data_IF_160439835537
#
_entry.id   IF_160439835537
#
_cell.length_a   1.000
_cell.length_b   1.000
_cell.length_c   1.000
_cell.angle_alpha   90.00
_cell.angle_beta   90.00
_cell.angle_gamma   90.00
#
_symmetry.space_group_name_H-M   'P 1'
#
loop_
_entity.id
_entity.type
_entity.pdbx_description
1 polymer ?
#
# COMPACT_ATOMS: atom_id res chain seq x y z
N UNK A 1 25.42 2.12 -25.44
CA UNK A 1 24.13 2.82 -25.08
C UNK A 1 23.26 2.40 -24.18
N UNK A 2 23.11 3.13 -22.65
CA UNK A 2 22.78 2.92 -21.64
C UNK A 2 21.58 3.63 -21.44
N UNK A 3 20.67 2.63 -20.96
CA UNK A 3 18.97 2.55 -20.58
C UNK A 3 18.69 3.31 -19.15
N UNK A 4 18.06 4.48 -19.23
CA UNK A 4 18.40 5.00 -17.99
C UNK A 4 17.23 4.46 -16.66
N UNK A 5 17.36 3.71 -15.95
CA UNK A 5 16.67 3.28 -14.71
C UNK A 5 15.48 4.15 -14.00
N UNK A 6 14.43 4.39 -14.26
CA UNK A 6 12.83 4.49 -14.05
C UNK A 6 11.63 3.64 -13.56
N UNK A 7 12.18 2.30 -14.70
CA UNK A 7 11.76 1.53 -14.29
C UNK A 7 12.15 0.13 -12.72
N UNK A 8 13.11 0.88 -12.22
CA UNK A 8 13.95 0.61 -11.16
C UNK A 8 13.43 1.20 -10.31
N UNK A 9 12.31 1.53 -9.65
CA UNK A 9 11.81 2.31 -8.37
C UNK A 9 10.87 1.78 -7.79
N UNK A 10 9.49 0.82 -9.07
CA UNK A 10 8.91 0.03 -9.09
C UNK A 10 9.93 -0.94 -8.76
N UNK A 11 10.55 -1.61 -9.74
CA UNK A 11 11.39 -2.74 -9.10
C UNK A 11 12.70 -3.07 -7.39
N UNK A 12 11.87 -1.24 -6.59
CA UNK A 12 12.76 -1.08 -5.37
C UNK A 12 12.25 -1.70 -4.00
N UNK A 13 10.44 -1.27 -4.32
CA UNK A 13 9.45 -1.83 -3.70
C UNK A 13 9.42 -3.52 -3.76
N UNK A 14 9.75 -4.20 -4.80
CA UNK A 14 9.77 -5.50 -5.31
C UNK A 14 10.80 -6.28 -4.74
N UNK A 15 12.08 -5.93 -4.97
CA UNK A 15 13.99 -6.05 -4.52
C UNK A 15 14.14 -6.00 -2.98
N UNK A 16 13.41 -5.01 -2.21
CA UNK A 16 13.38 -5.27 -0.68
C UNK A 16 12.62 -6.27 -0.05
N UNK A 17 12.12 -6.23 -0.52
CA UNK A 17 11.00 -7.69 0.29
C UNK A 17 11.36 -8.88 -0.39
N UNK A 18 12.28 -9.17 -1.87
CA UNK A 18 13.03 -10.20 -2.59
C UNK A 18 14.12 -10.72 -2.11
N UNK A 19 14.77 -9.64 -1.26
CA UNK A 19 16.12 -10.02 -0.58
C UNK A 19 15.61 -10.77 1.06
N UNK A 20 14.77 -9.74 1.64
CA UNK A 20 14.32 -10.56 3.07
C UNK A 20 13.68 -11.80 2.87
N UNK A 21 13.39 -12.07 2.01
CA UNK A 21 12.53 -13.58 1.68
C UNK A 21 14.19 -14.62 1.03
N UNK A 22 14.72 -14.30 0.75
CA UNK A 22 16.03 -14.71 -0.15
C UNK A 22 16.90 -15.06 1.07
N UNK A 23 17.51 -13.81 2.07
CA UNK A 23 18.22 -14.71 3.35
C UNK A 23 17.34 -14.93 4.32
N UNK A 24 15.86 -15.56 4.35
CA UNK A 24 15.26 -16.59 4.79
C UNK A 24 15.02 -17.80 4.45
N UNK A 25 14.97 -17.75 2.66
CA UNK A 25 15.22 -19.08 2.43
C UNK A 25 16.88 -19.62 2.30
N UNK A 26 17.56 -18.90 2.23
CA UNK A 26 19.11 -19.47 2.53
C UNK A 26 19.66 -19.90 3.95
N UNK A 27 18.46 -19.69 5.01
CA UNK A 27 18.80 -20.06 6.44
C UNK A 27 17.99 -21.67 6.19
N UNK A 28 16.79 -21.40 5.47
CA UNK A 28 16.34 -22.84 4.86
C UNK A 28 16.64 -23.43 4.23
N UNK A 29 17.28 -23.27 3.22
CA UNK A 29 18.00 -23.81 2.35
C UNK A 29 19.43 -25.07 2.64
N UNK A 30 19.64 -24.54 4.35
CA UNK A 30 20.34 -25.67 4.96
C UNK A 30 19.83 -26.73 6.09
N UNK A 31 18.95 -26.30 6.08
CA UNK A 31 17.93 -28.31 6.26
C UNK A 31 18.11 -28.89 5.44
N UNK A 32 18.47 -30.04 5.47
CA UNK A 32 18.84 -30.77 4.59
C UNK A 32 17.18 -31.53 4.17
N UNK A 33 17.42 -31.77 2.41
CA UNK A 33 16.73 -32.17 1.36
C UNK A 33 16.06 -33.62 2.28
N UNK A 34 14.49 -33.51 2.68
CA UNK A 34 13.30 -34.45 1.46
C UNK A 34 13.08 -33.46 1.15
N UNK A 35 12.42 -34.32 -0.41
CA UNK A 35 11.42 -33.53 -1.49
C UNK A 35 10.46 -33.61 -0.66
N UNK A 36 9.71 -32.81 -0.05
CA UNK A 36 8.62 -32.79 0.56
C UNK A 36 8.16 -32.30 -0.80
N UNK A 37 7.16 -32.68 -1.15
CA UNK A 37 5.88 -32.99 -2.95
C UNK A 37 5.41 -30.88 -2.13
N UNK A 38 5.76 -29.59 -2.51
CA UNK A 38 5.09 -28.73 -2.25
C UNK A 38 3.88 -28.87 -3.73
N UNK A 39 2.20 -28.49 -2.78
CA UNK A 39 1.78 -28.14 -3.16
C UNK A 39 1.35 -27.04 -3.39
N UNK A 40 1.23 -26.17 -5.18
CA UNK A 40 1.19 -25.04 -5.36
C UNK A 40 -0.08 -25.07 -5.89
N UNK A 41 -0.94 -24.21 -5.72
CA UNK A 41 -1.81 -23.56 -6.67
C UNK A 41 -1.34 -23.72 -8.15
N UNK A 42 -2.64 -23.61 -8.94
CA UNK A 42 -2.25 -23.54 -10.40
C UNK A 42 -2.48 -21.70 -10.22
N UNK A 43 -2.01 -21.78 -11.62
CA UNK A 43 -2.17 -19.85 -11.59
C UNK A 43 -3.18 -19.36 -11.80
N UNK A 44 -4.46 -19.37 -12.24
CA UNK A 44 -5.51 -18.97 -12.47
C UNK A 44 -6.42 -19.00 -10.91
N UNK A 45 -6.06 -20.13 -10.08
CA UNK A 45 -6.77 -20.64 -8.69
C UNK A 45 -6.00 -19.11 -7.84
N UNK A 46 -4.71 -19.40 -7.79
CA UNK A 46 -3.66 -18.19 -7.05
C UNK A 46 -4.71 -17.23 -7.52
N UNK A 47 -4.23 -16.23 -9.00
CA UNK A 47 -5.08 -14.93 -8.62
C UNK A 47 -6.53 -14.84 -8.53
N UNK A 48 -7.34 -15.91 -8.90
CA UNK A 48 -9.12 -15.82 -8.14
C UNK A 48 -8.73 -15.48 -6.66
N UNK A 49 -7.94 -16.13 -5.72
CA UNK A 49 -7.71 -16.22 -4.46
C UNK A 49 -7.32 -14.89 -4.05
N UNK A 50 -6.56 -14.63 -4.61
CA UNK A 50 -5.95 -13.34 -4.52
C UNK A 50 -6.86 -11.93 -4.53
N UNK A 51 -7.46 -12.19 -5.38
CA UNK A 51 -8.54 -10.80 -6.06
C UNK A 51 -9.57 -11.17 -4.81
N UNK A 52 -10.06 -12.48 -4.67
CA UNK A 52 -10.68 -12.51 -3.78
C UNK A 52 -10.40 -12.18 -1.92
N UNK A 53 -9.37 -12.14 -1.69
CA UNK A 53 -8.71 -11.89 -0.52
C UNK A 53 -8.54 -10.14 -0.87
N UNK A 54 -8.25 -9.50 -1.82
CA UNK A 54 -8.64 -8.08 -1.98
C UNK A 54 -9.76 -7.44 -1.68
N UNK A 55 -10.52 -8.56 -2.55
CA UNK A 55 -11.81 -7.94 -2.26
C UNK A 55 -12.85 -7.89 -0.59
N UNK A 56 -12.16 -8.96 -0.02
CA UNK A 56 -13.01 -8.79 1.07
C UNK A 56 -11.91 -8.02 2.62
N UNK A 57 -11.07 -8.04 1.87
CA UNK A 57 -9.76 -6.88 2.55
C UNK A 57 -10.93 -5.41 2.27
N UNK A 58 -11.00 -5.16 0.94
CA UNK A 58 -11.50 -3.62 0.55
C UNK A 58 -13.21 -3.06 1.24
N UNK A 59 -13.89 -4.58 1.50
CA UNK A 59 -15.13 -4.05 2.02
C UNK A 59 -14.48 -4.21 3.57
N UNK A 60 -14.29 -4.43 4.68
CA UNK A 60 -14.00 -3.64 5.59
C UNK A 60 -12.69 -2.70 5.75
N UNK A 61 -12.13 -2.46 4.83
CA UNK A 61 -11.10 -1.25 4.55
C UNK A 61 -11.85 -0.15 4.64
N UNK A 62 -12.74 -0.16 3.74
CA UNK A 62 -13.27 1.18 3.41
C UNK A 62 -14.63 1.87 4.63
N UNK A 63 -15.03 0.97 5.11
CA UNK A 63 -16.11 1.37 5.77
C UNK A 63 -15.47 1.90 7.12
N UNK A 64 -13.86 1.85 7.36
CA UNK A 64 -13.16 1.97 8.47
C UNK A 64 -12.87 3.17 8.16
N UNK A 65 -11.81 3.48 7.25
CA UNK A 65 -11.08 4.60 6.48
C UNK A 65 -12.19 5.92 6.79
N UNK A 66 -13.12 5.52 6.10
CA UNK A 66 -14.16 6.72 6.78
C UNK A 66 -14.74 6.73 7.98
N UNK A 67 -14.87 5.89 8.55
CA UNK A 67 -15.10 5.55 10.33
C UNK A 67 -13.66 6.71 11.19
N UNK A 68 -12.83 6.60 10.69
CA UNK A 68 -11.65 7.44 10.93
C UNK A 68 -11.18 8.86 10.71
N UNK A 69 -12.12 8.96 9.20
CA UNK A 69 -11.99 10.61 9.00
C UNK A 69 -13.09 10.95 9.37
N UNK A 70 -13.87 10.79 9.92
CA UNK A 70 -15.40 11.10 10.58
C UNK A 70 -14.60 11.66 11.91
N UNK A 71 -13.95 10.59 12.52
CA UNK A 71 -13.38 10.32 13.96
C UNK A 71 -12.12 11.56 13.92
N UNK A 72 -11.34 11.88 13.36
CA UNK A 72 -10.52 12.36 13.11
C UNK A 72 -10.33 14.33 12.74
N UNK A 73 -11.33 14.10 12.01
CA UNK A 73 -11.59 15.81 11.25
C UNK A 73 -12.54 16.40 13.06
N UNK A 74 -12.98 15.67 14.06
CA UNK A 74 -13.51 16.15 14.98
C UNK A 74 -12.31 17.44 15.47
N UNK A 75 -11.54 16.68 15.45
CA UNK A 75 -9.83 17.41 16.87
C UNK A 75 -8.99 18.76 16.11
N UNK A 76 -8.56 19.08 16.65
CA UNK A 76 -7.24 19.84 15.75
C UNK A 76 -6.57 18.80 14.97
N UNK A 77 -5.48 19.24 13.95
CA UNK A 77 -4.47 18.47 13.53
C UNK A 77 -3.43 17.70 14.46
N UNK A 78 -3.02 18.55 15.01
CA UNK A 78 -1.72 18.55 15.92
C UNK A 78 -2.32 18.35 17.43
N UNK A 79 -3.51 17.82 17.61
CA UNK A 79 -4.07 16.81 18.86
C UNK A 79 -3.69 15.76 18.78
N UNK A 80 -3.11 14.80 20.25
CA UNK A 80 -3.11 14.20 20.19
C UNK A 80 -4.69 12.78 20.32
N UNK A 81 -5.91 13.32 20.45
CA UNK A 81 -6.77 12.25 19.75
C UNK A 81 -6.75 12.48 17.85
N UNK A 82 -6.08 13.33 17.58
CA UNK A 82 -6.38 13.35 15.83
C UNK A 82 -5.31 12.52 15.65
N UNK A 83 -3.89 12.63 16.25
CA UNK A 83 -3.03 11.75 15.94
C UNK A 83 -2.96 9.77 16.31
N UNK A 84 -3.72 9.85 17.75
CA UNK A 84 -4.29 8.15 18.04
C UNK A 84 -5.20 7.74 17.12
N UNK A 85 -6.24 8.61 16.52
CA UNK A 85 -6.87 8.25 15.51
C UNK A 85 -6.71 7.23 14.10
N UNK A 86 -5.22 7.93 13.41
CA UNK A 86 -4.45 7.43 12.37
C UNK A 86 -4.00 6.63 12.54
N UNK A 87 -3.30 6.83 13.96
CA UNK A 87 -2.26 5.47 14.37
C UNK A 87 -3.09 3.85 14.86
N UNK A 88 -4.29 4.19 15.26
CA UNK A 88 -5.37 2.95 15.30
C UNK A 88 -6.28 2.65 14.76
N UNK A 89 -6.46 3.24 13.97
CA UNK A 89 -6.74 3.05 11.97
C UNK A 89 -5.50 1.91 11.56
N UNK A 90 -4.61 2.08 11.53
CA UNK A 90 -3.21 1.67 10.78
C UNK A 90 -2.77 0.37 11.64
N UNK A 91 -3.44 0.16 12.98
CA UNK A 91 -3.02 -0.90 13.77
C UNK A 91 -4.21 -2.21 13.66
N UNK A 92 -5.44 -1.47 12.90
CA UNK A 92 -6.32 -2.34 12.40
C UNK A 92 -6.04 -2.86 10.65
N UNK A 93 -5.55 -2.32 9.98
CA UNK A 93 -5.99 -2.72 8.58
C UNK A 93 -4.80 -3.70 8.32
N UNK A 94 -4.03 -4.42 9.49
CA UNK A 94 -2.84 -5.69 9.27
C UNK A 94 -4.10 -6.62 9.71
N UNK A 95 -5.57 -6.30 10.89
CA UNK A 95 -6.44 -7.63 11.12
C UNK A 95 -7.20 -7.41 10.02
N UNK A 96 -7.71 -6.59 9.67
CA UNK A 96 -8.17 -6.90 8.31
C UNK A 96 -8.12 -7.63 7.30
N UNK A 97 -6.65 -7.70 7.03
CA UNK A 97 -6.07 -8.14 5.72
C UNK A 97 -5.68 -9.88 5.99
N UNK A 98 -5.42 -9.91 7.51
CA UNK A 98 -5.56 -11.39 8.49
C UNK A 98 -6.58 -11.95 8.49
N UNK A 99 -7.68 -11.22 8.61
CA UNK A 99 -8.85 -11.82 8.63
C UNK A 99 -9.36 -12.31 7.29
N UNK A 100 -9.38 -11.46 6.28
CA UNK A 100 -9.84 -11.70 4.93
C UNK A 100 -9.41 -12.85 3.92
N UNK A 101 -7.44 -12.99 4.39
CA UNK A 101 -6.82 -13.87 4.10
C UNK A 101 -7.47 -15.74 4.89
N UNK A 102 -7.31 -15.52 5.49
CA UNK A 102 -7.72 -16.79 6.62
C UNK A 102 -9.28 -17.24 6.12
N UNK A 103 -10.28 -15.85 5.77
CA UNK A 103 -11.84 -16.41 5.43
C UNK A 103 -11.66 -16.79 4.00
N UNK A 104 -11.03 -16.48 2.87
CA UNK A 104 -10.97 -16.88 2.00
C UNK A 104 -10.54 -17.81 1.51
N UNK A 105 -9.22 -18.64 2.01
CA UNK A 105 -8.58 -19.40 2.18
C UNK A 105 -9.06 -20.52 2.76
N UNK A 106 -9.95 -20.17 3.62
CA UNK A 106 -10.64 -21.67 4.33
C UNK A 106 -11.98 -21.64 3.50
N UNK A 107 -12.49 -20.87 2.69
CA UNK A 107 -13.45 -21.01 1.90
C UNK A 107 -12.93 -21.72 0.39
N UNK A 108 -12.27 -21.87 0.37
CA UNK A 108 -11.24 -22.43 -0.99
C UNK A 108 -10.71 -23.58 -0.54
N UNK A 109 -10.98 -24.10 0.38
CA UNK A 109 -10.08 -24.97 1.38
C UNK A 109 -8.76 -25.45 1.09
N UNK A 110 -7.81 -23.83 1.00
CA UNK A 110 -6.89 -23.83 0.78
C UNK A 110 -6.05 -23.64 2.01
N UNK A 111 -4.91 -24.78 2.57
CA UNK A 111 -3.99 -24.20 3.69
C UNK A 111 -3.24 -23.22 3.77
N UNK A 112 -3.21 -22.17 4.62
CA UNK A 112 -2.47 -21.30 4.95
C UNK A 112 -1.00 -21.44 4.32
N UNK A 113 -0.62 -22.59 4.47
CA UNK A 113 0.94 -23.13 4.10
C UNK A 113 0.86 -23.20 2.60
N UNK A 114 -0.28 -23.81 1.68
CA UNK A 114 -0.09 -23.93 0.28
C UNK A 114 -0.35 -22.34 -0.89
N UNK A 115 -0.97 -21.47 0.26
CA UNK A 115 -1.22 -20.41 -0.17
C UNK A 115 0.00 -19.49 0.18
N UNK A 116 0.78 -19.61 1.52
CA UNK A 116 2.04 -19.00 1.66
C UNK A 116 2.79 -19.69 0.65
N UNK A 117 2.86 -21.06 0.62
CA UNK A 117 3.93 -21.92 -0.68
C UNK A 117 3.84 -20.97 -2.07
N UNK A 118 2.96 -20.89 -2.25
CA UNK A 118 2.09 -20.28 -3.82
C UNK A 118 2.41 -18.60 -3.96
N UNK A 119 2.10 -18.40 -2.72
CA UNK A 119 3.08 -16.90 -3.17
C UNK A 119 4.52 -16.63 -3.38
N UNK A 120 5.08 -17.37 -3.02
CA UNK A 120 6.64 -17.75 -2.68
C UNK A 120 7.12 -18.44 -4.04
N UNK A 121 6.23 -19.76 -4.98
CA UNK A 121 6.21 -19.81 -6.05
C UNK A 121 6.34 -18.94 -7.06
N UNK A 122 5.36 -17.97 -6.73
CA UNK A 122 4.98 -16.99 -8.03
C UNK A 122 5.27 -15.64 -8.01
N UNK A 123 6.39 -15.69 -6.82
CA UNK A 123 7.37 -13.98 -6.67
C UNK A 123 8.16 -14.24 -7.78
N UNK A 124 8.86 -14.78 -8.42
CA UNK A 124 9.51 -14.30 -9.48
C UNK A 124 8.96 -14.73 -11.13
N UNK A 125 7.69 -14.60 -10.71
CA UNK A 125 6.68 -14.56 -11.90
C UNK A 125 5.81 -12.86 -12.08
N UNK A 126 6.42 -11.55 -12.71
CA UNK A 126 6.01 -10.33 -12.08
C UNK A 126 4.26 -10.42 -12.80
N UNK A 127 4.09 -11.00 -13.88
CA UNK A 127 2.35 -10.92 -14.36
C UNK A 127 1.28 -11.60 -13.10
N UNK A 128 2.33 -12.47 -12.26
CA UNK A 128 1.41 -13.54 -11.46
C UNK A 128 1.68 -12.65 -10.30
N UNK A 129 3.11 -12.21 -9.30
CA UNK A 129 3.26 -11.61 -8.48
C UNK A 129 2.20 -10.47 -8.06
N UNK A 130 1.98 -9.35 -9.08
CA UNK A 130 1.55 -8.73 -8.84
C UNK A 130 -0.24 -8.90 -8.15
N UNK A 131 -0.60 -10.09 -8.08
CA UNK A 131 -1.61 -10.40 -7.73
C UNK A 131 -2.05 -10.42 -6.22
N UNK A 132 -0.75 -10.95 -5.40
CA UNK A 132 -0.11 -10.91 -4.18
C UNK A 132 0.28 -9.45 -4.06
N UNK A 133 0.85 -9.06 -4.51
CA UNK A 133 1.31 -7.56 -4.00
C UNK A 133 -0.04 -6.44 -3.87
N UNK A 134 -0.87 -6.80 -4.96
CA UNK A 134 -2.03 -6.15 -4.58
C UNK A 134 -2.95 -6.50 -3.55
N UNK A 135 -2.73 -7.76 -2.87
CA UNK A 135 -4.09 -7.98 -1.56
C UNK A 135 -4.06 -6.66 -0.88
N UNK A 136 -2.56 -6.03 -0.29
CA UNK A 136 -2.25 -4.75 0.89
C UNK A 136 -3.13 -3.63 0.17
N UNK A 137 -3.33 -3.78 -1.30
CA UNK A 137 -4.32 -2.76 -1.81
C UNK A 137 -5.81 -2.42 -1.77
N UNK A 138 -6.31 -1.39 -1.06
CA UNK A 138 -7.90 -1.81 -1.27
C UNK A 138 -8.15 -1.50 -2.95
N UNK A 139 -8.86 -2.46 -3.25
CA UNK A 139 -9.76 -2.30 -4.44
C UNK A 139 -11.07 -0.93 -4.56
N UNK A 140 -10.46 -0.18 -5.29
CA UNK A 140 -11.59 0.63 -5.65
C UNK A 140 -13.10 0.55 -5.86
N UNK A 141 -13.86 1.10 -5.33
CA UNK A 141 -15.36 0.64 -5.40
C UNK A 141 -15.31 1.63 -6.56
N UNK A 142 -16.08 1.53 -7.50
CA UNK A 142 -15.52 1.82 -9.08
C UNK A 142 -16.81 3.33 -9.07
N UNK A 143 -17.46 3.63 -8.32
CA UNK A 143 -18.68 4.78 -8.08
C UNK A 143 -18.08 6.03 -7.34
N UNK A 144 -16.53 6.50 -8.17
CA UNK A 144 -16.27 7.78 -8.06
C UNK A 144 -16.92 8.88 -9.32
N UNK A 145 -17.74 9.43 -9.25
CA UNK A 145 -18.29 10.25 -10.02
C UNK A 145 -17.71 11.81 -10.15
N UNK A 146 -16.68 12.12 -9.64
CA UNK A 146 -16.22 13.08 -9.86
C UNK A 146 -14.59 13.31 -10.85
N UNK A 147 -15.46 14.41 -11.73
CA UNK A 147 -14.53 14.71 -12.93
C UNK A 147 -13.94 16.06 -12.50
N UNK A 148 -12.24 15.88 -12.24
CA UNK A 148 -11.56 17.05 -12.33
C UNK A 148 -10.73 17.07 -13.46
N UNK A 149 -10.56 18.27 -13.80
CA UNK A 149 -9.61 18.66 -15.42
C UNK A 149 -8.43 18.68 -14.88
N UNK A 150 -7.57 18.42 -15.55
CA UNK A 150 -6.38 18.03 -15.38
C UNK A 150 -5.55 19.33 -14.74
N UNK A 151 -5.72 20.48 -15.04
CA UNK A 151 -5.68 22.14 -14.17
C UNK A 151 -5.66 21.77 -12.77
N UNK A 152 -6.92 21.26 -12.44
CA UNK A 152 -6.97 20.74 -10.86
C UNK A 152 -6.31 19.63 -10.17
N UNK A 153 -6.18 18.75 -10.81
CA UNK A 153 -5.40 17.79 -10.62
C UNK A 153 -3.84 17.95 -10.25
N UNK A 154 -3.57 18.71 -11.15
CA UNK A 154 -2.04 19.70 -11.02
C UNK A 154 -2.26 20.61 -9.80
N UNK A 155 -3.16 21.16 -9.78
CA UNK A 155 -3.23 22.43 -8.51
C UNK A 155 -3.33 21.41 -6.64
N UNK A 156 -3.90 20.26 -6.98
CA UNK A 156 -4.07 19.56 -5.95
C UNK A 156 -2.52 18.48 -5.26
N UNK A 157 -2.13 18.29 -6.61
CA UNK A 157 -0.67 17.31 -6.28
C UNK A 157 0.79 18.45 -5.91
N UNK A 158 0.33 19.50 -6.68
CA UNK A 158 0.98 20.43 -6.15
C UNK A 158 0.88 21.27 -4.94
N UNK A 159 -0.54 21.55 -4.38
CA UNK A 159 -0.58 21.64 -2.91
C UNK A 159 -0.23 20.87 -1.81
N UNK A 160 -0.29 19.33 -2.20
CA UNK A 160 -0.20 18.58 -1.62
C UNK A 160 1.43 18.65 -1.39
N UNK A 161 2.41 18.52 -2.56
CA UNK A 161 3.54 18.58 -2.59
C UNK A 161 4.44 19.72 -1.37
N UNK A 162 3.73 20.81 -1.73
CA UNK A 162 4.42 21.94 -1.12
C UNK A 162 3.96 21.94 0.58
N UNK A 163 2.55 21.33 1.00
CA UNK A 163 2.38 21.21 2.77
C UNK A 163 2.85 20.38 2.93
N UNK A 164 3.45 18.72 2.04
CA UNK A 164 4.68 18.18 2.43
C UNK A 164 5.58 18.42 3.29
N UNK A 165 6.12 19.13 2.24
CA UNK A 165 7.73 20.02 2.38
C UNK A 165 7.75 21.06 3.49
N UNK A 166 6.68 21.83 3.72
CA UNK A 166 6.48 22.85 4.72
C UNK A 166 6.38 21.59 6.04
N UNK A 167 5.57 21.06 6.17
CA UNK A 167 5.61 19.76 7.68
C UNK A 167 6.44 19.11 7.94
N UNK A 168 7.34 18.81 6.75
CA UNK A 168 8.38 17.42 7.28
C UNK A 168 10.01 18.59 7.42
N UNK A 169 10.00 18.84 8.20
CA UNK A 169 11.61 19.11 9.17
C UNK A 169 12.31 17.69 9.60
N UNK A 170 12.87 17.28 8.95
CA UNK A 170 13.63 16.33 9.02
C UNK A 170 13.48 15.18 9.78
N UNK A 171 13.72 14.13 9.07
CA UNK A 171 13.23 12.51 9.63
C UNK A 171 11.79 12.58 10.13
N UNK A 172 10.70 11.91 9.78
CA UNK A 172 9.60 11.68 10.56
C UNK A 172 9.88 10.41 10.00
N UNK A 173 9.08 9.79 11.05
CA UNK A 173 9.18 8.43 11.90
C UNK A 173 7.83 7.76 10.97
N UNK A 174 7.29 6.38 10.88
CA UNK A 174 6.22 6.00 9.82
C UNK A 174 5.37 6.61 10.29
N UNK A 175 4.44 6.73 11.70
CA UNK A 175 3.70 7.34 12.54
C UNK A 175 3.84 8.54 12.32
N UNK A 176 4.74 9.66 12.36
CA UNK A 176 4.69 10.96 12.08
C UNK A 176 4.51 11.01 10.58
N UNK A 177 4.81 10.41 9.98
CA UNK A 177 4.61 10.33 8.06
C UNK A 177 2.88 10.29 7.70
N UNK A 178 2.50 8.72 8.47
CA UNK A 178 0.70 8.70 8.37
C UNK A 178 0.16 9.60 8.97
N UNK A 179 0.53 11.03 10.32
CA UNK A 179 -0.35 12.09 10.33
C UNK A 179 0.00 13.02 9.46
N UNK A 180 1.24 13.49 8.97
CA UNK A 180 1.12 14.76 8.07
C UNK A 180 0.13 14.23 6.98
N UNK A 181 0.72 12.94 6.11
CA UNK A 181 -0.27 12.82 5.43
C UNK A 181 -1.62 12.86 5.10
N UNK A 182 -2.26 12.44 6.68
CA UNK A 182 -3.78 12.84 6.83
C UNK A 182 -3.78 14.04 6.75
N UNK A 183 -3.40 14.70 7.70
CA UNK A 183 -3.01 16.34 7.58
C UNK A 183 -3.65 16.89 6.60
N UNK A 184 -2.52 16.77 5.62
CA UNK A 184 -2.76 17.51 4.29
C UNK A 184 -3.75 16.87 3.59
N UNK A 185 -4.57 15.39 3.38
CA UNK A 185 -5.40 14.98 3.27
C UNK A 185 -7.08 15.62 3.60
N UNK A 186 -6.87 16.00 4.99
CA UNK A 186 -8.23 16.44 5.89
C UNK A 186 -8.04 18.32 5.45
N UNK A 187 -6.69 18.82 4.88
CA UNK A 187 -6.78 20.25 4.46
C UNK A 187 -7.38 20.26 3.56
N UNK A 188 -6.67 19.37 2.34
CA UNK A 188 -7.22 19.31 0.90
C UNK A 188 -9.31 18.63 0.95
N UNK A 189 -9.64 18.34 2.16
CA UNK A 189 -11.36 17.92 2.13
C UNK A 189 -11.36 19.05 2.71
N UNK A 190 -11.44 19.78 3.56
CA UNK A 190 -11.52 21.00 4.20
C UNK A 190 -11.79 22.31 3.15
N UNK A 191 -10.61 22.59 2.41
CA UNK A 191 -10.85 23.52 0.90
C UNK A 191 -11.87 23.04 0.30
N UNK A 192 -11.72 21.80 -0.50
CA UNK A 192 -12.29 21.57 -1.31
C UNK A 192 -13.12 20.22 -1.53
N UNK A 193 -13.31 19.83 -0.70
CA UNK A 193 -14.59 18.98 -0.33
C UNK A 193 -14.61 17.21 -1.22
N UNK A 194 -13.39 17.28 -1.14
CA UNK A 194 -12.42 16.25 -2.17
C UNK A 194 -11.70 15.30 -1.38
N UNK A 195 -11.95 13.94 -1.77
CA UNK A 195 -11.52 13.21 -0.70
C UNK A 195 -10.34 12.55 -1.47
N UNK A 196 -9.49 11.82 -0.88
CA UNK A 196 -7.87 11.34 -1.52
C UNK A 196 -7.74 10.53 -2.73
N UNK A 197 -9.32 9.78 -2.60
CA UNK A 197 -9.55 8.14 -3.22
C UNK A 197 -10.33 9.06 -4.97
N UNK A 198 -10.72 9.93 -4.76
CA UNK A 198 -11.17 11.00 -6.23
C UNK A 198 -10.43 11.73 -6.74
N UNK A 199 -9.31 11.88 -5.87
CA UNK A 199 -8.09 12.60 -6.30
C UNK A 199 -7.24 11.59 -7.59
N UNK A 200 -6.89 10.36 -6.33
CA UNK A 200 -6.59 9.28 -7.28
C UNK A 200 -7.18 8.54 -8.37
N UNK A 201 -8.23 8.76 -8.77
CA UNK A 201 -8.86 8.16 -10.05
C UNK A 201 -8.74 9.10 -10.93
N UNK A 202 -9.35 10.93 -11.11
CA UNK A 202 -8.59 11.25 -11.45
C UNK A 202 -7.22 11.83 -12.39
N UNK A 203 -6.42 11.61 -10.92
CA UNK A 203 -4.98 11.24 -11.59
C UNK A 203 -4.55 10.08 -12.37
N UNK A 204 -5.11 9.14 -12.21
CA UNK A 204 -5.06 7.71 -13.30
C UNK A 204 -5.23 7.65 -14.33
N UNK A 205 -6.33 8.88 -14.63
CA UNK A 205 -6.55 9.38 -16.56
C UNK A 205 -5.49 10.08 -16.79
N UNK A 206 -4.42 10.54 -16.26
CA UNK A 206 -3.52 11.90 -16.93
C UNK A 206 -2.21 11.37 -16.39
N UNK A 207 -2.10 10.12 -15.93
CA UNK A 207 -0.73 9.47 -14.65
C UNK A 207 0.37 9.88 -16.11
N UNK A 208 0.29 9.71 -17.37
CA UNK A 208 1.09 9.64 -18.41
C UNK A 208 2.04 11.57 -18.67
N UNK A 209 1.24 12.06 -18.03
CA UNK A 209 1.50 13.53 -18.07
C UNK A 209 1.82 14.21 -16.63
N UNK A 210 1.27 13.28 -15.65
CA UNK A 210 1.87 14.05 -14.53
C UNK A 210 3.00 13.42 -13.46
N UNK A 211 3.31 12.45 -14.00
CA UNK A 211 4.39 11.60 -13.72
C UNK A 211 5.54 12.58 -12.94
N UNK A 212 5.88 13.46 -13.70
CA UNK A 212 7.05 14.15 -13.14
C UNK A 212 6.69 15.10 -11.91
N UNK A 213 5.55 15.67 -11.79
CA UNK A 213 5.16 16.44 -10.61
C UNK A 213 5.21 15.07 -9.17
N UNK A 214 4.23 13.98 -9.31
CA UNK A 214 4.49 13.07 -8.22
C UNK A 214 5.75 12.37 -8.11
N UNK A 215 6.93 12.03 -8.57
CA UNK A 215 7.74 11.78 -8.54
C UNK A 215 8.61 12.32 -7.47
N UNK A 216 9.07 13.04 -6.83
CA UNK A 216 9.72 13.83 -5.41
C UNK A 216 8.56 13.10 -3.95
N UNK A 217 7.02 13.34 -4.41
CA UNK A 217 7.00 12.61 -3.51
C UNK A 217 6.43 10.98 -2.98
N UNK A 218 6.69 10.44 -4.14
CA UNK A 218 7.19 8.98 -4.17
C UNK A 218 8.31 8.43 -3.56
N UNK A 219 9.58 9.14 -3.94
CA UNK A 219 10.97 9.38 -3.55
C UNK A 219 11.08 9.21 -1.99
N UNK A 220 10.52 10.37 -0.88
CA UNK A 220 10.13 10.93 -0.24
C UNK A 220 9.74 9.91 0.49
N UNK A 221 8.46 9.44 0.00
CA UNK A 221 7.57 7.75 0.76
C UNK A 221 8.61 6.86 1.11
N UNK A 222 9.12 6.48 -0.03
CA UNK A 222 10.00 5.59 0.34
C UNK A 222 11.29 5.43 0.65
N UNK A 223 11.54 6.68 1.03
CA UNK A 223 12.72 7.27 2.39
C UNK A 223 12.30 6.96 3.14
N UNK A 224 11.00 7.00 3.76
CA UNK A 224 10.03 7.08 5.12
C UNK A 224 10.24 5.77 5.36
N UNK A 225 9.37 5.31 4.29
CA UNK A 225 9.15 3.19 4.39
C UNK A 225 10.32 2.40 4.81
N UNK A 226 11.83 3.22 4.02
CA UNK A 226 12.99 2.54 3.99
C UNK A 226 13.35 2.73 5.74
N UNK A 227 13.08 4.08 6.20
CA UNK A 227 13.75 4.22 7.70
C UNK A 227 13.13 3.22 8.75
N UNK A 228 11.54 3.49 8.18
CA UNK A 228 10.76 2.45 9.34
C UNK A 228 11.16 1.16 8.95
N UNK A 229 11.72 0.64 8.96
CA UNK A 229 11.92 -0.92 8.82
C UNK A 229 13.62 -0.81 9.29
N UNK A 230 13.01 -1.19 10.86
CA UNK A 230 14.23 -1.46 11.75
C UNK A 230 14.88 -2.75 11.93
N UNK A 231 15.39 -3.46 10.71
CA UNK A 231 16.29 -4.31 10.54
C UNK A 231 17.78 -4.04 10.22
N UNK A 232 18.32 -2.69 10.93
CA UNK A 232 19.49 -2.34 10.95
C UNK A 232 20.37 -1.59 12.70
N UNK A 233 18.85 -1.52 13.13
CA UNK A 233 19.36 -1.44 14.72
C UNK A 233 19.73 -2.96 15.29
N UNK A 234 21.25 -3.02 15.71
CA UNK A 234 21.64 -4.35 16.30
C UNK A 234 20.82 -4.98 17.84
#
# INVERSE_FOLDING_TARGET
MEVPSKNLAIAGCVIAISAGILVYLYQKKNQKNDMLKVEILSKESFIEICQKIRKEYSNNYWPAVKACRIERRKYPPRSEHYEHAIVNFQKKTKAFLDHATEHVTKNYRVSPKVFEDSVNYYDSFPEISQYSEEIVKPAYTEDIKLHLTKERVIEFMMYYSNRFTELNADYLDFDEYLVVTSQIEDEIYSNYQIEVEELNNEYEKYKAELEDIVEPMKTQTSYILAAADDSFEN
#
